data_IF_002902249668
#
_entry.id   IF_002902249668
#
_cell.length_a   1.000
_cell.length_b   1.000
_cell.length_c   1.000
_cell.angle_alpha   90.00
_cell.angle_beta   90.00
_cell.angle_gamma   90.00
#
_symmetry.space_group_name_H-M   'P 1'
#
loop_
_entity.id
_entity.type
_entity.pdbx_description
1 polymer ?
#
# COMPACT_ATOMS: atom_id res chain seq x y z
N UNK A 1 3.22 24.23 18.02
CA UNK A 1 2.23 23.52 17.09
C UNK A 1 2.15 21.44 17.69
N UNK A 2 1.11 21.36 18.38
CA UNK A 2 1.19 19.84 18.60
C UNK A 2 0.87 19.24 17.19
N UNK A 3 1.29 17.68 17.05
CA UNK A 3 1.11 16.92 16.09
C UNK A 3 -0.39 16.50 16.06
N UNK A 4 -1.18 16.55 15.01
CA UNK A 4 -2.77 16.09 14.86
C UNK A 4 -2.86 15.00 14.26
N UNK A 5 -1.95 14.73 13.07
CA UNK A 5 -1.83 13.69 12.24
C UNK A 5 -0.52 12.67 12.22
N UNK A 6 -0.47 11.12 11.98
CA UNK A 6 0.70 10.72 12.32
C UNK A 6 0.41 10.09 10.39
N UNK A 7 1.69 9.99 9.64
CA UNK A 7 1.46 9.04 8.72
C UNK A 7 3.15 8.26 9.10
N UNK A 8 3.60 6.90 8.75
CA UNK A 8 4.00 5.57 9.47
C UNK A 8 4.37 5.05 8.43
N UNK A 9 5.34 4.80 8.33
CA UNK A 9 6.09 3.76 7.17
C UNK A 9 6.00 2.33 7.72
N UNK A 10 5.81 1.36 6.79
CA UNK A 10 5.87 -0.20 7.09
C UNK A 10 7.10 -0.88 7.64
N UNK A 11 7.55 -1.01 6.20
CA UNK A 11 8.88 -1.77 6.24
C UNK A 11 10.07 -1.61 6.87
N UNK A 12 11.07 -1.93 7.29
CA UNK A 12 11.72 -1.31 8.70
C UNK A 12 11.68 -0.22 9.44
N UNK A 13 10.25 -0.26 9.68
CA UNK A 13 9.69 0.91 10.86
C UNK A 13 9.26 0.28 11.83
N UNK A 14 7.27 -0.38 11.22
CA UNK A 14 6.84 -1.19 12.26
C UNK A 14 7.07 -2.52 12.00
N UNK A 15 7.56 -3.39 10.80
CA UNK A 15 7.57 -4.78 10.45
C UNK A 15 9.01 -4.82 10.31
N UNK A 16 9.44 -5.60 10.61
CA UNK A 16 10.76 -6.54 9.71
C UNK A 16 10.33 -7.65 9.07
N UNK A 17 10.44 -7.88 7.82
CA UNK A 17 9.41 -8.91 7.62
C UNK A 17 8.01 -9.37 7.70
N UNK A 18 8.03 -10.30 8.64
CA UNK A 18 6.50 -11.01 8.96
C UNK A 18 6.30 -10.51 10.48
N UNK A 19 7.54 -10.23 11.32
CA UNK A 19 7.78 -9.63 12.74
C UNK A 19 7.52 -8.15 12.98
N UNK A 20 6.94 -7.77 13.69
CA UNK A 20 6.93 -6.88 14.43
C UNK A 20 8.29 -6.38 15.22
N UNK A 21 8.57 -4.92 14.53
CA UNK A 21 9.46 -4.26 15.66
C UNK A 21 9.01 -4.08 16.59
N UNK A 22 9.63 -4.48 18.09
CA UNK A 22 9.44 -3.85 19.61
C UNK A 22 8.77 -2.66 19.48
N UNK A 23 7.58 -2.28 20.47
CA UNK A 23 6.84 -1.24 20.45
C UNK A 23 6.13 -0.66 19.17
N UNK A 24 5.97 -1.71 18.57
CA UNK A 24 5.48 -0.86 17.30
C UNK A 24 3.81 -0.70 18.00
N UNK A 25 3.69 -2.29 18.64
CA UNK A 25 2.24 -2.46 19.18
C UNK A 25 1.70 -1.31 19.71
N UNK A 26 2.26 -0.96 20.75
CA UNK A 26 2.27 0.17 22.20
C UNK A 26 1.95 1.70 21.29
N UNK A 27 3.35 1.73 20.55
CA UNK A 27 3.18 2.73 19.94
C UNK A 27 1.80 3.50 18.57
N UNK A 28 1.59 2.13 18.17
CA UNK A 28 -0.11 2.00 17.15
C UNK A 28 -1.35 2.40 17.85
N UNK A 29 -1.43 1.65 19.09
CA UNK A 29 -2.16 1.85 20.09
C UNK A 29 -2.26 2.99 20.75
N UNK A 30 -1.77 3.65 20.87
CA UNK A 30 -1.04 4.83 21.63
C UNK A 30 -1.63 6.03 20.68
N UNK A 31 -1.22 6.09 19.12
CA UNK A 31 -2.09 6.86 18.49
C UNK A 31 -3.34 6.78 18.60
N UNK A 32 -3.83 5.53 18.25
CA UNK A 32 -5.17 5.27 17.83
C UNK A 32 -6.08 5.46 19.48
N UNK A 33 -5.71 5.59 20.23
CA UNK A 33 -6.60 5.86 21.91
C UNK A 33 -6.54 7.65 21.88
N UNK A 34 -5.59 8.20 21.12
CA UNK A 34 -5.33 9.52 21.17
C UNK A 34 -6.79 10.15 20.16
N UNK A 35 -7.20 9.01 19.21
CA UNK A 35 -8.44 9.50 18.20
C UNK A 35 -7.36 10.90 17.04
N UNK A 36 -6.00 9.84 17.32
CA UNK A 36 -4.83 10.68 15.83
C UNK A 36 -5.45 9.76 14.48
N UNK A 37 -5.47 10.83 13.23
CA UNK A 37 -5.79 10.02 12.11
C UNK A 37 -4.55 9.61 11.94
N UNK A 38 -4.36 8.47 11.36
CA UNK A 38 -3.41 7.36 10.74
C UNK A 38 -2.91 6.67 10.08
N UNK A 39 -2.14 7.12 8.77
CA UNK A 39 -2.14 5.99 7.53
C UNK A 39 -0.42 5.71 8.30
N UNK A 40 -0.84 4.49 8.03
CA UNK A 40 0.17 3.22 7.30
C UNK A 40 0.27 3.17 6.09
N UNK A 41 1.48 3.41 5.54
CA UNK A 41 1.78 3.54 4.17
C UNK A 41 3.27 2.48 4.13
N UNK A 42 2.54 2.16 2.74
CA UNK A 42 3.21 1.47 1.80
C UNK A 42 4.18 1.53 0.42
N UNK A 43 4.98 1.33 -0.01
CA UNK A 43 5.77 1.26 -1.03
C UNK A 43 5.51 -0.01 -2.17
N UNK A 44 5.20 -1.12 -1.07
CA UNK A 44 4.85 -1.96 -2.19
C UNK A 44 3.36 -2.49 -2.48
N UNK A 45 2.84 -2.58 -3.56
CA UNK A 45 1.57 -2.39 -4.29
C UNK A 45 0.96 -4.23 -4.37
N UNK A 46 1.56 -5.01 -4.16
CA UNK A 46 1.13 -6.49 -4.11
C UNK A 46 -0.15 -6.69 -3.14
N UNK A 47 0.13 -5.93 -1.73
CA UNK A 47 -0.77 -6.14 -0.91
C UNK A 47 -2.25 -5.34 -0.91
N UNK A 48 -3.08 -6.05 -0.42
CA UNK A 48 -4.75 -5.20 -0.34
C UNK A 48 -4.41 -4.84 1.55
N UNK A 49 -5.39 -3.85 1.40
CA UNK A 49 -5.07 -2.92 3.15
C UNK A 49 -5.60 -4.33 3.76
N UNK A 50 -6.38 -5.26 3.78
CA UNK A 50 -7.09 -6.37 4.37
C UNK A 50 -6.04 -7.73 4.62
N UNK A 51 -5.31 -8.26 3.43
CA UNK A 51 -3.95 -8.19 3.69
C UNK A 51 -3.00 -7.98 4.09
N UNK A 52 -2.85 -6.49 4.36
CA UNK A 52 -1.51 -5.54 5.83
C UNK A 52 -2.22 -5.81 7.21
N UNK A 53 -3.46 -5.74 6.75
CA UNK A 53 -4.24 -5.43 8.28
C UNK A 53 -4.00 -7.38 8.46
N UNK A 54 -4.36 -8.40 8.13
CA UNK A 54 -3.98 -9.88 8.20
C UNK A 54 -2.42 -10.23 8.91
N UNK A 55 -1.36 -9.39 8.07
CA UNK A 55 -0.08 -9.10 7.90
C UNK A 55 -0.11 -8.73 9.80
N UNK A 56 -0.04 -7.77 10.10
CA UNK A 56 0.18 -7.06 11.51
C UNK A 56 -0.62 -7.90 12.37
N UNK A 57 -1.93 -8.48 12.31
CA UNK A 57 -2.48 -9.17 13.49
C UNK A 57 -1.75 -10.47 13.86
N UNK A 58 -1.14 -11.28 12.47
CA UNK A 58 -0.52 -12.55 12.35
C UNK A 58 0.96 -11.78 13.32
N UNK A 59 1.33 -10.82 13.72
CA UNK A 59 2.67 -10.03 14.23
C UNK A 59 2.20 -9.63 15.52
N UNK A 60 0.81 -9.91 16.28
CA UNK A 60 0.41 -9.42 17.23
C UNK A 60 -0.14 -7.84 17.38
N UNK A 61 -0.54 -7.10 15.76
CA UNK A 61 -0.76 -6.07 15.89
C UNK A 61 -2.19 -5.64 15.49
N UNK A 62 -3.28 -5.17 16.30
CA UNK A 62 -4.42 -5.28 15.71
C UNK A 62 -4.82 -3.90 15.14
N UNK A 63 -4.80 -3.29 13.97
CA UNK A 63 -5.50 -2.16 13.38
C UNK A 63 -6.19 -2.75 11.91
N UNK A 64 -7.34 -1.37 12.12
CA UNK A 64 -8.29 -1.49 10.80
C UNK A 64 -7.03 -1.61 9.55
N UNK A 65 -8.21 -2.08 8.30
CA UNK A 65 -7.75 -1.67 7.55
C UNK A 65 -7.63 -0.95 6.42
N UNK A 66 -8.48 0.13 6.92
CA UNK A 66 -8.70 1.35 6.84
C UNK A 66 -7.40 2.50 6.93
N UNK A 67 -6.87 1.89 7.90
CA UNK A 67 -5.41 2.56 8.24
C UNK A 67 -4.21 2.49 7.12
N UNK A 68 -4.36 1.20 6.45
CA UNK A 68 -3.43 1.00 5.15
C UNK A 68 -3.07 1.70 3.57
N UNK A 69 -2.25 2.48 3.27
CA UNK A 69 -2.40 2.93 1.80
C UNK A 69 -0.94 2.79 1.64
N UNK A 70 -1.32 2.08 0.16
CA UNK A 70 -0.39 1.24 -0.79
C UNK A 70 0.01 2.41 -1.82
N UNK A 71 1.46 1.74 -2.30
CA UNK A 71 1.34 2.53 -4.04
C UNK A 71 0.28 1.99 -4.64
N UNK A 72 -0.03 0.84 -5.08
CA UNK A 72 -1.64 0.93 -5.55
C UNK A 72 -2.86 1.74 -5.69
N UNK A 73 -3.10 1.95 -4.45
CA UNK A 73 -4.08 2.73 -4.09
C UNK A 73 -3.50 4.04 -4.75
N UNK A 74 -2.70 4.63 -4.24
CA UNK A 74 -2.06 5.88 -4.53
C UNK A 74 -1.80 5.50 -5.98
N UNK A 75 -1.35 5.55 -6.85
CA UNK A 75 -1.86 5.15 -8.06
C UNK A 75 -3.19 5.14 -8.69
N UNK A 76 -4.35 4.22 -7.86
CA UNK A 76 -5.41 4.48 -8.70
C UNK A 76 -6.33 5.35 -8.24
N UNK A 77 -5.92 6.27 -7.12
CA UNK A 77 -6.17 7.44 -6.49
C UNK A 77 -5.57 8.65 -7.11
N UNK A 78 -4.24 8.81 -7.89
CA UNK A 78 -3.94 9.29 -9.04
C UNK A 78 -4.51 9.26 -10.38
N UNK A 79 -4.79 8.57 -10.56
CA UNK A 79 -5.33 7.96 -12.36
C UNK A 79 -6.92 8.47 -12.19
N UNK A 80 -7.61 8.10 -11.06
CA UNK A 80 -9.26 8.69 -11.17
C UNK A 80 -9.09 10.52 -11.67
N UNK A 81 -8.01 10.94 -11.29
CA UNK A 81 -8.37 12.57 -11.28
C UNK A 81 -8.10 12.62 -13.00
N UNK A 82 -7.70 11.83 -13.37
CA UNK A 82 -7.17 12.25 -15.07
C UNK A 82 -8.31 11.63 -16.19
N UNK A 83 -7.88 12.09 -17.29
CA UNK A 83 -9.05 11.97 -18.46
C UNK A 83 -8.30 10.81 -18.59
N UNK A 84 -9.42 9.66 -19.42
CA UNK A 84 -9.35 8.82 -19.73
C UNK A 84 -9.12 7.59 -18.71
N UNK A 85 -9.27 6.02 -19.31
CA UNK A 85 -10.30 4.91 -18.34
C UNK A 85 -9.06 3.28 -18.93
N UNK A 86 -8.74 3.63 -19.75
CA UNK A 86 -7.96 2.45 -20.17
C UNK A 86 -6.52 2.53 -20.07
N UNK A 87 -6.18 1.47 -19.24
CA UNK A 87 -4.68 1.59 -18.42
C UNK A 87 -3.94 -0.05 -19.26
N UNK A 88 -2.68 -0.24 -19.54
CA UNK A 88 -1.99 -0.89 -19.96
C UNK A 88 -1.19 -1.46 -18.54
N UNK A 89 -1.44 -2.65 -18.19
CA UNK A 89 -0.65 -2.50 -16.81
C UNK A 89 -0.25 -3.77 -16.64
N UNK A 90 1.54 -3.44 -16.08
CA UNK A 90 2.41 -4.61 -16.02
C UNK A 90 2.70 -4.69 -14.43
N UNK A 91 1.72 -5.60 -13.43
CA UNK A 91 1.44 -6.01 -12.30
C UNK A 91 0.70 -6.73 -11.99
N UNK A 92 0.36 -7.16 -10.89
CA UNK A 92 -0.83 -7.72 -10.16
C UNK A 92 -1.19 -7.43 -9.15
N UNK A 93 -2.47 -9.12 -8.74
CA UNK A 93 -3.12 -8.93 -7.26
C UNK A 93 -4.02 -6.99 -6.62
N UNK A 94 -3.18 -7.02 -5.93
CA UNK A 94 -4.00 -5.27 -5.32
C UNK A 94 -3.72 -4.31 -6.33
N UNK A 95 -2.81 -4.20 -7.15
CA UNK A 95 -2.69 -3.16 -8.35
C UNK A 95 -3.87 -3.30 -9.15
N UNK A 96 -4.21 -4.34 -9.69
CA UNK A 96 -5.38 -5.03 -10.65
C UNK A 96 -6.72 -4.27 -10.14
N UNK A 97 -6.60 -4.65 -8.81
CA UNK A 97 -8.16 -4.72 -8.24
C UNK A 97 -8.38 -3.07 -7.91
N UNK A 98 -7.35 -2.27 -7.29
CA UNK A 98 -7.47 -1.30 -7.13
C UNK A 98 -7.54 -0.15 -8.88
N UNK A 99 -7.39 -0.49 -9.54
CA UNK A 99 -7.63 0.29 -10.94
C UNK A 99 -8.98 0.13 -11.24
N UNK A 100 -9.53 -1.28 -11.14
CA UNK A 100 -10.98 -1.22 -11.36
C UNK A 100 -11.96 -0.90 -10.43
N UNK A 101 -11.56 -0.58 -9.18
CA UNK A 101 -12.47 0.40 -8.29
C UNK A 101 -12.28 1.48 -8.32
N UNK A 102 -11.28 1.91 -9.45
CA UNK A 102 -11.29 3.34 -10.21
C UNK A 102 -12.51 3.39 -10.92
N UNK A 103 -12.65 2.52 -11.81
CA UNK A 103 -12.98 2.26 -12.83
C UNK A 103 -12.57 2.09 -14.53
N UNK A 104 -11.32 1.99 -14.11
CA UNK A 104 -10.37 1.60 -15.28
C UNK A 104 -10.42 0.30 -16.32
N UNK A 105 -10.75 0.51 -17.31
CA UNK A 105 -10.64 -0.96 -17.70
C UNK A 105 -8.97 -1.28 -18.84
N UNK A 106 -8.18 -2.34 -17.90
CA UNK A 106 -7.11 -3.13 -18.25
C UNK A 106 -7.03 -3.43 -19.75
N UNK A 107 -6.13 -3.31 -20.46
CA UNK A 107 -6.15 -3.33 -22.18
C UNK A 107 -4.74 -3.40 -22.67
N UNK A 108 -4.65 -4.49 -23.19
CA UNK A 108 -3.40 -4.33 -24.28
C UNK A 108 -3.42 -3.20 -25.77
N UNK A 109 -4.84 -2.88 -26.11
CA UNK A 109 -5.39 -2.21 -27.65
C UNK A 109 -5.49 -0.61 -26.98
N UNK A 110 -4.63 0.09 -27.82
CA UNK A 110 -4.94 1.54 -27.59
C UNK A 110 -4.99 2.05 -25.92
N UNK A 111 -4.32 1.65 -25.07
CA UNK A 111 -4.53 2.26 -23.58
C UNK A 111 -3.92 3.64 -23.66
N UNK A 112 -4.63 4.56 -22.87
CA UNK A 112 -4.67 6.32 -22.39
C UNK A 112 -3.46 5.95 -21.45
N UNK A 113 -2.87 4.84 -20.89
CA UNK A 113 -2.18 4.91 -19.54
C UNK A 113 -0.94 4.27 -19.72
N UNK A 114 -0.07 3.50 -18.89
CA UNK A 114 0.84 2.84 -19.03
C UNK A 114 1.50 2.82 -17.73
N UNK A 115 1.27 1.56 -16.82
CA UNK A 115 1.80 1.45 -15.59
C UNK A 115 2.15 0.31 -15.63
N UNK A 116 3.85 0.67 -14.82
CA UNK A 116 4.34 -0.76 -14.50
C UNK A 116 4.87 -0.34 -13.24
N UNK A 117 4.64 -1.59 -12.35
CA UNK A 117 5.56 -2.12 -11.08
C UNK A 117 7.05 -2.77 -11.16
N UNK A 118 7.84 -2.52 -10.47
CA UNK A 118 8.80 -3.22 -10.77
C UNK A 118 9.34 -3.93 -9.04
N UNK A 119 9.46 -5.27 -9.45
CA UNK A 119 9.71 -6.02 -8.29
C UNK A 119 11.41 -6.00 -7.78
N UNK A 120 11.53 -4.90 -6.46
CA UNK A 120 12.81 -4.71 -6.30
C UNK A 120 13.88 -6.06 -6.16
N UNK A 121 12.99 -7.66 -6.04
CA UNK A 121 13.91 -8.00 -5.68
C UNK A 121 14.23 -8.89 -7.07
N UNK A 122 13.90 -8.83 -8.34
CA UNK A 122 14.04 -8.92 -9.41
C UNK A 122 15.58 -8.15 -9.75
N UNK A 123 16.03 -6.94 -9.06
CA UNK A 123 16.98 -6.57 -9.59
C UNK A 123 18.23 -7.25 -9.30
N UNK A 124 18.60 -8.26 -8.34
CA UNK A 124 19.70 -8.70 -7.37
C UNK A 124 19.90 -10.23 -8.56
N UNK A 125 19.61 -10.45 -9.55
CA UNK A 125 19.58 -11.41 -10.58
C UNK A 125 20.20 -10.78 -11.99
N UNK A 126 20.91 -9.65 -12.08
CA UNK A 126 21.15 -9.40 -13.35
C UNK A 126 22.74 -9.03 -13.35
N UNK A 127 23.63 -9.40 -12.13
CA UNK A 127 24.92 -8.80 -12.32
C UNK A 127 25.77 -10.26 -12.08
N UNK A 128 25.68 -11.21 -12.40
CA UNK A 128 26.53 -12.37 -12.44
C UNK A 128 26.93 -12.78 -14.00
#
# INVERSE_FOLDING_TARGET
MTIKNVICDIDGVLMHDNVAVPGAAEFLTGILEKGLPLVLLTNYPSQTGQDLANRFATAGVNVPDSVFYTSAMATADFLRRQEGKKAYVVGEGALIHELYKAGFTITDVNPDFCHRWRNPLLQLGHDA
#
